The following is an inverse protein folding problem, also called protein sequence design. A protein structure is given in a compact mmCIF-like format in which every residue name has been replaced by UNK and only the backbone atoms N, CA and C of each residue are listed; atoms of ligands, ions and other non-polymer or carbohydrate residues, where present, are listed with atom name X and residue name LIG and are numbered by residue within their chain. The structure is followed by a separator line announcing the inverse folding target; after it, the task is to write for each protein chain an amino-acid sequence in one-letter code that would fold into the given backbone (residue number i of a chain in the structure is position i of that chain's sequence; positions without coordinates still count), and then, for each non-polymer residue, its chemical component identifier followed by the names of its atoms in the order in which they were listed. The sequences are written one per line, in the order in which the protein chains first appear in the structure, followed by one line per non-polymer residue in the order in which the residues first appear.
data_IF_853266428253
#
_entry.id   IF_853266428253
#
_cell.length_a   1.000
_cell.length_b   1.000
_cell.length_c   1.000
_cell.angle_alpha   90.00
_cell.angle_beta   90.00
_cell.angle_gamma   90.00
#
_symmetry.space_group_name_H-M   'P 1'
#
loop_
_entity.id
_entity.type
_entity.pdbx_description
1 polymer ?
#
# COMPACT_ATOMS: atom_id res chain seq x y z
N UNK A 1 33.92 -33.08 32.28
CA UNK A 1 33.82 -31.78 32.92
C UNK A 1 32.26 -31.62 31.84
N UNK A 2 31.36 -32.18 33.15
CA UNK A 2 29.97 -31.92 32.63
C UNK A 2 29.07 -30.56 32.02
N UNK A 3 29.40 -30.31 31.09
CA UNK A 3 28.47 -29.22 30.52
C UNK A 3 26.83 -29.29 30.50
N UNK A 4 26.74 -27.82 31.27
CA UNK A 4 25.36 -28.46 31.74
C UNK A 4 24.24 -27.46 29.87
N UNK A 5 23.35 -28.24 29.31
CA UNK A 5 22.85 -27.94 28.23
C UNK A 5 22.10 -26.18 28.49
N UNK A 6 22.70 -25.35 27.72
CA UNK A 6 22.33 -24.11 27.61
C UNK A 6 20.79 -23.92 26.54
N UNK A 7 20.33 -25.49 26.28
CA UNK A 7 19.24 -25.44 25.53
C UNK A 7 17.74 -24.73 25.67
N UNK A 8 17.87 -24.08 26.56
CA UNK A 8 16.25 -23.21 27.72
C UNK A 8 16.49 -22.24 27.66
N UNK A 9 17.13 -21.34 27.06
CA UNK A 9 17.21 -19.83 27.38
C UNK A 9 16.35 -19.15 26.44
N UNK A 10 15.54 -19.20 25.82
CA UNK A 10 14.63 -18.71 24.94
C UNK A 10 13.25 -19.38 25.06
N UNK A 11 12.91 -20.06 26.06
CA UNK A 11 11.36 -20.23 26.50
C UNK A 11 11.12 -19.18 27.27
N UNK A 12 10.49 -18.42 27.49
CA UNK A 12 9.10 -18.18 26.80
C UNK A 12 9.04 -16.75 26.55
N UNK A 13 8.73 -16.26 25.32
CA UNK A 13 8.16 -15.11 24.76
C UNK A 13 6.92 -15.40 25.15
N UNK A 14 6.08 -15.06 26.01
CA UNK A 14 4.28 -14.92 26.54
C UNK A 14 3.67 -14.18 25.54
N UNK A 15 3.30 -15.41 24.67
CA UNK A 15 2.39 -14.89 23.66
C UNK A 15 1.09 -13.52 24.12
N UNK A 16 0.75 -13.63 25.37
CA UNK A 16 0.27 -12.91 25.97
C UNK A 16 0.47 -11.09 25.86
N UNK A 17 2.12 -11.19 26.64
CA UNK A 17 2.79 -10.52 26.61
C UNK A 17 3.17 -9.89 24.90
N UNK A 18 3.11 -10.65 24.03
CA UNK A 18 3.03 -10.35 22.34
C UNK A 18 2.53 -9.67 21.92
N UNK A 19 0.81 -10.09 21.99
CA UNK A 19 -0.25 -9.40 22.33
C UNK A 19 -0.50 -8.15 22.99
N UNK A 20 -0.19 -8.54 24.14
CA UNK A 20 -0.51 -7.00 24.49
C UNK A 20 0.36 -5.65 23.79
N UNK A 21 1.51 -6.20 23.82
CA UNK A 21 2.63 -5.68 22.96
C UNK A 21 2.29 -4.93 21.62
N UNK A 22 1.38 -5.81 21.08
CA UNK A 22 0.95 -5.92 19.22
C UNK A 22 -0.18 -4.75 19.67
N UNK A 23 -1.06 -5.11 20.62
CA UNK A 23 -2.41 -3.95 20.81
C UNK A 23 -1.79 -2.88 21.22
N UNK A 24 -0.65 -2.31 21.89
CA UNK A 24 -0.34 -1.06 22.40
C UNK A 24 0.16 -0.34 21.26
N UNK A 25 1.06 -1.32 20.00
CA UNK A 25 1.29 -0.49 18.44
C UNK A 25 0.33 0.06 18.20
N UNK A 26 -0.72 -1.05 17.62
CA UNK A 26 -2.02 -1.17 16.99
C UNK A 26 -2.70 0.42 17.92
N UNK A 27 -2.94 0.83 19.30
CA UNK A 27 -3.77 1.30 19.82
C UNK A 27 -3.32 2.86 19.85
N UNK A 28 -1.92 3.20 19.03
CA UNK A 28 -1.89 4.96 18.87
C UNK A 28 -1.80 4.90 16.83
N UNK A 29 -2.09 3.92 16.33
CA UNK A 29 -2.61 4.20 14.95
C UNK A 29 -3.47 5.02 14.80
N UNK A 30 -3.64 6.52 14.07
CA UNK A 30 -4.74 6.80 14.42
C UNK A 30 -5.54 6.93 13.52
N UNK A 31 -6.75 6.48 13.81
CA UNK A 31 -7.90 5.91 12.65
C UNK A 31 -7.72 6.96 11.42
N UNK A 32 -7.46 7.59 10.92
CA UNK A 32 -7.20 8.50 10.15
C UNK A 32 -6.07 8.12 9.03
N UNK A 33 -4.56 7.26 9.26
CA UNK A 33 -4.54 6.41 8.23
C UNK A 33 -5.21 5.90 7.34
N UNK A 34 -6.28 5.11 7.25
CA UNK A 34 -7.06 4.97 6.51
C UNK A 34 -7.52 6.13 5.21
N UNK A 35 -8.05 7.18 6.07
CA UNK A 35 -8.46 8.83 5.96
C UNK A 35 -7.78 9.60 5.12
N UNK A 36 -6.31 9.43 4.57
CA UNK A 36 -5.39 9.29 3.47
C UNK A 36 -5.89 9.01 2.21
N UNK A 37 -6.53 8.31 1.68
CA UNK A 37 -5.88 7.41 0.76
C UNK A 37 -7.36 8.03 -0.33
N UNK A 38 -7.97 9.20 0.39
CA UNK A 38 -8.69 9.76 -0.49
C UNK A 38 -8.26 10.88 -1.55
N UNK A 39 -7.04 10.52 -1.95
CA UNK A 39 -6.21 11.43 -2.97
C UNK A 39 -6.67 11.08 -4.53
N UNK A 40 -7.73 11.17 -4.87
CA UNK A 40 -8.52 10.82 -6.07
C UNK A 40 -8.54 9.40 -6.80
N UNK A 41 -8.47 8.31 -6.59
CA UNK A 41 -9.02 7.06 -6.56
C UNK A 41 -9.84 7.50 -7.49
N UNK A 42 -9.39 7.15 -8.64
CA UNK A 42 -10.67 6.96 -9.86
C UNK A 42 -11.23 5.08 -9.71
N UNK A 43 -12.62 5.65 -9.95
CA UNK A 43 -13.42 4.47 -9.39
C UNK A 43 -13.34 3.34 -10.78
N UNK A 44 -13.17 4.09 -11.75
CA UNK A 44 -13.06 3.20 -13.46
C UNK A 44 -12.19 4.04 -14.13
N UNK A 45 -11.37 2.89 -15.01
CA UNK A 45 -10.51 3.60 -15.52
C UNK A 45 -10.61 2.41 -17.18
N UNK A 46 -10.58 3.44 -18.78
CA UNK A 46 -10.59 2.88 -19.49
C UNK A 46 -9.44 3.23 -20.31
N UNK A 47 -8.27 2.26 -20.84
CA UNK A 47 -7.59 2.50 -22.04
C UNK A 47 -8.43 2.84 -23.66
N UNK A 48 -7.86 3.91 -24.37
CA UNK A 48 -8.47 3.68 -25.59
C UNK A 48 -7.02 3.42 -26.90
N UNK A 49 -7.02 2.09 -26.83
CA UNK A 49 -5.64 1.77 -27.81
C UNK A 49 -5.26 2.65 -29.35
N UNK A 50 -6.67 2.96 -30.07
CA UNK A 50 -6.58 3.79 -31.33
C UNK A 50 -5.89 5.29 -30.49
N UNK A 51 -6.40 5.76 -29.65
CA UNK A 51 -5.32 7.00 -29.47
C UNK A 51 -4.56 7.10 -28.31
N UNK A 52 -4.04 6.39 -27.45
CA UNK A 52 -3.02 6.37 -26.50
C UNK A 52 -3.60 7.12 -25.05
N UNK A 53 -4.88 7.24 -25.68
CA UNK A 53 -6.04 8.21 -23.91
C UNK A 53 -6.38 7.19 -23.15
N UNK A 54 -6.20 7.78 -21.62
CA UNK A 54 -6.67 7.26 -20.75
C UNK A 54 -8.01 8.35 -20.11
N UNK A 55 -8.79 7.23 -19.84
CA UNK A 55 -9.86 8.24 -19.84
C UNK A 55 -10.06 7.58 -17.69
N UNK A 56 -10.71 8.37 -16.82
CA UNK A 56 -10.73 8.50 -15.97
C UNK A 56 -12.01 8.67 -15.13
N UNK A 57 -12.95 8.07 -14.12
CA UNK A 57 -13.95 8.51 -13.71
C UNK A 57 -14.03 8.38 -12.53
N UNK A 58 -13.98 9.36 -11.47
CA UNK A 58 -14.31 9.90 -10.01
C UNK A 58 -15.19 9.48 -9.32
N UNK A 59 -15.22 8.92 -8.31
CA UNK A 59 -16.65 8.85 -7.30
C UNK A 59 -17.79 9.64 -7.58
N UNK A 60 -17.15 10.78 -7.44
CA UNK A 60 -17.76 12.11 -7.21
C UNK A 60 -18.68 12.57 -8.99
N UNK A 61 -18.42 11.68 -9.37
CA UNK A 61 -18.78 11.75 -11.16
C UNK A 61 -17.62 12.64 -12.02
N UNK A 62 -16.96 13.31 -11.45
CA UNK A 62 -16.08 13.89 -12.62
C UNK A 62 -15.27 12.80 -13.37
N UNK A 63 -14.98 13.41 -13.99
CA UNK A 63 -14.27 12.61 -14.99
C UNK A 63 -12.59 13.49 -15.91
N UNK A 64 -11.35 12.56 -15.87
CA UNK A 64 -10.17 13.08 -15.99
C UNK A 64 -9.48 12.82 -17.55
N UNK A 65 -9.23 12.99 -18.64
CA UNK A 65 -8.32 12.25 -19.90
C UNK A 65 -7.06 13.12 -20.05
N UNK A 66 -6.27 11.65 -20.39
CA UNK A 66 -4.74 12.08 -21.05
C UNK A 66 -4.02 10.81 -21.61
N UNK A 67 -3.28 11.94 -22.38
CA UNK A 67 -2.88 11.24 -23.27
C UNK A 67 -0.85 10.32 -22.27
N UNK A 68 -0.96 8.94 -22.43
CA UNK A 68 -0.13 8.44 -21.53
C UNK A 68 0.68 7.66 -22.62
N UNK A 69 0.50 7.44 -23.80
CA UNK A 69 1.14 6.41 -24.81
C UNK A 69 0.67 5.35 -25.22
N UNK A 70 1.01 4.49 -26.71
CA UNK A 70 0.67 3.19 -26.55
C UNK A 70 1.86 2.73 -26.81
N UNK A 71 1.46 1.29 -26.87
CA UNK A 71 2.60 -0.50 -26.46
C UNK A 71 3.78 1.05 -27.48
N UNK A 72 4.88 0.44 -27.40
CA UNK A 72 5.45 0.83 -28.51
C UNK A 72 6.45 2.22 -28.42
N UNK A 73 5.61 3.08 -27.92
CA UNK A 73 5.75 4.86 -28.09
C UNK A 73 7.16 4.66 -26.93
N UNK A 74 8.12 5.34 -27.05
CA UNK A 74 9.60 5.50 -26.52
C UNK A 74 9.37 7.03 -25.99
N UNK A 75 9.63 7.01 -24.56
CA UNK A 75 9.46 8.22 -23.30
C UNK A 75 10.73 9.37 -23.95
N UNK A 76 10.25 10.46 -24.28
CA UNK A 76 11.02 11.75 -23.99
C UNK A 76 11.28 12.25 -22.71
N UNK A 77 12.36 11.89 -22.09
CA UNK A 77 12.80 12.71 -21.27
C UNK A 77 12.95 14.19 -21.67
N UNK A 78 11.94 15.02 -20.92
CA UNK A 78 12.08 16.47 -20.90
C UNK A 78 12.63 16.96 -19.60
N UNK A 79 12.84 18.68 -19.48
CA UNK A 79 13.77 19.19 -18.81
C UNK A 79 13.52 19.10 -17.37
#
# INVERSE_FOLDING_TARGET
MNLVPVRNLFKEVSVIGVLALAALIVADMPAARAADLETGNSDVALFDQATGRWHLRYRDGSTNSFYYGTPGDVPLLGD
#
